data_IF_349082871802
#
_entry.id   IF_349082871802
#
_cell.length_a   1.000
_cell.length_b   1.000
_cell.length_c   1.000
_cell.angle_alpha   90.00
_cell.angle_beta   90.00
_cell.angle_gamma   90.00
#
_symmetry.space_group_name_H-M   'P 1'
#
loop_
_entity.id
_entity.type
_entity.pdbx_description
1 polymer ?
#
# COMPACT_ATOMS: atom_id res chain seq x y z
N UNK A 1 -20.43 -27.74 14.79
CA UNK A 1 -19.55 -27.04 14.74
C UNK A 1 -19.62 -25.41 14.56
N UNK A 2 -18.21 -25.64 15.14
CA UNK A 2 -17.90 -24.10 15.70
C UNK A 2 -18.00 -23.07 14.40
N UNK A 3 -19.15 -22.15 14.44
CA UNK A 3 -19.25 -20.85 13.00
C UNK A 3 -17.45 -20.16 13.24
N UNK A 4 -17.29 -20.16 12.39
CA UNK A 4 -16.14 -19.82 12.17
C UNK A 4 -16.18 -18.41 12.26
N UNK A 5 -15.47 -17.74 12.85
CA UNK A 5 -15.39 -15.89 12.98
C UNK A 5 -15.44 -15.33 11.55
N UNK A 6 -16.50 -14.27 11.66
CA UNK A 6 -16.18 -13.41 10.35
C UNK A 6 -14.33 -13.12 9.80
N UNK A 7 -14.43 -12.93 8.73
CA UNK A 7 -12.85 -12.53 8.62
C UNK A 7 -12.41 -11.35 8.46
N UNK A 8 -11.78 -10.44 8.47
CA UNK A 8 -11.06 -9.50 8.98
C UNK A 8 -11.43 -8.88 7.95
N UNK A 9 -11.13 -9.25 6.56
CA UNK A 9 -10.89 -8.18 5.57
C UNK A 9 -11.51 -9.29 4.64
N UNK A 10 -12.44 -8.50 3.99
CA UNK A 10 -13.98 -9.08 3.00
C UNK A 10 -13.25 -9.86 2.05
N UNK A 11 -14.07 -11.13 1.40
CA UNK A 11 -13.06 -12.22 0.40
C UNK A 11 -13.16 -11.24 -0.89
N UNK A 12 -13.88 -10.11 -0.98
CA UNK A 12 -14.34 -9.38 -2.28
C UNK A 12 -13.14 -8.92 -2.12
N UNK A 13 -12.35 -8.36 -1.01
CA UNK A 13 -11.42 -7.30 -1.31
C UNK A 13 -9.70 -8.67 -1.47
N UNK A 14 -10.02 -9.65 -1.25
CA UNK A 14 -8.95 -10.70 -1.64
C UNK A 14 -9.22 -10.67 -2.79
N UNK A 15 -10.30 -11.11 -3.25
CA UNK A 15 -10.67 -11.30 -4.96
C UNK A 15 -10.13 -10.18 -6.13
N UNK A 16 -10.52 -9.29 -5.44
CA UNK A 16 -9.44 -7.85 -5.72
C UNK A 16 -8.15 -8.19 -6.38
N UNK A 17 -7.32 -7.81 -4.95
CA UNK A 17 -6.19 -7.94 -4.68
C UNK A 17 -5.76 -9.06 -5.54
N UNK A 18 -5.75 -9.95 -5.67
CA UNK A 18 -5.65 -11.13 -6.52
C UNK A 18 -6.20 -11.22 -8.20
N UNK A 19 -6.90 -10.53 -8.19
CA UNK A 19 -7.72 -10.10 -9.34
C UNK A 19 -6.30 -9.92 -10.46
N UNK A 20 -5.86 -10.33 -11.59
CA UNK A 20 -4.68 -10.04 -11.92
C UNK A 20 -3.01 -10.88 -12.07
N UNK A 21 -3.13 -10.73 -10.71
CA UNK A 21 -2.17 -11.89 -10.10
C UNK A 21 -2.38 -13.17 -9.87
N UNK A 22 -1.04 -13.93 -9.88
CA UNK A 22 -0.95 -15.52 -9.91
C UNK A 22 -0.98 -15.71 -8.45
N UNK A 23 -1.86 -16.41 -7.73
CA UNK A 23 -2.09 -16.64 -6.55
C UNK A 23 -0.97 -17.35 -5.76
N UNK A 24 -0.32 -17.74 -6.40
CA UNK A 24 0.44 -18.87 -6.02
C UNK A 24 2.09 -18.10 -5.74
N UNK A 25 2.22 -16.93 -6.22
CA UNK A 25 3.95 -16.00 -6.23
C UNK A 25 2.94 -15.26 -4.96
N UNK A 26 1.83 -14.56 -4.97
CA UNK A 26 1.79 -13.55 -4.03
C UNK A 26 2.69 -13.29 -3.16
N UNK A 27 3.07 -14.48 -2.32
CA UNK A 27 3.74 -14.04 -1.47
C UNK A 27 5.57 -14.37 -1.76
N UNK A 28 5.76 -15.10 -2.64
CA UNK A 28 6.77 -14.83 -3.52
C UNK A 28 7.79 -13.58 -2.98
N UNK A 29 8.98 -13.18 -2.63
CA UNK A 29 9.85 -12.05 -2.87
C UNK A 29 10.06 -11.39 -4.34
N UNK A 30 9.19 -10.26 -4.08
CA UNK A 30 8.57 -8.46 -4.83
C UNK A 30 7.63 -9.41 -5.62
N UNK A 31 6.64 -10.14 -4.69
CA UNK A 31 5.42 -10.50 -5.15
C UNK A 31 3.94 -9.61 -4.79
N UNK A 32 3.12 -9.76 -4.93
CA UNK A 32 1.85 -9.07 -4.40
C UNK A 32 1.74 -8.20 -2.96
N UNK A 33 2.72 -8.80 -2.02
CA UNK A 33 2.27 -8.27 -0.54
C UNK A 33 3.70 -7.03 -1.25
N UNK A 34 4.36 -7.31 -1.64
CA UNK A 34 5.99 -6.13 -1.29
C UNK A 34 5.40 -4.95 -2.11
N UNK A 35 4.49 -5.03 -3.63
CA UNK A 35 3.44 -4.14 -3.93
C UNK A 35 2.55 -3.99 -3.13
N UNK A 36 1.88 -4.32 -2.51
CA UNK A 36 0.56 -3.88 -1.20
C UNK A 36 1.36 -3.05 -0.18
N UNK A 37 2.67 -3.23 0.03
CA UNK A 37 3.02 -2.33 1.10
C UNK A 37 3.99 -1.48 0.62
N UNK A 38 4.18 -1.42 -0.20
CA UNK A 38 4.82 0.04 -1.16
C UNK A 38 3.70 0.95 -1.49
N UNK A 39 2.81 0.44 -1.76
CA UNK A 39 1.30 0.98 -2.26
C UNK A 39 0.61 1.68 -1.11
N UNK A 40 0.83 0.85 -0.36
CA UNK A 40 0.62 2.01 1.46
C UNK A 40 1.21 2.58 2.15
N UNK A 41 2.67 2.57 2.01
CA UNK A 41 3.71 3.48 2.37
C UNK A 41 3.69 4.86 1.86
N UNK A 42 3.62 5.02 0.20
CA UNK A 42 3.55 5.67 -0.82
C UNK A 42 2.08 6.60 -0.28
N UNK A 43 0.72 5.92 -0.15
CA UNK A 43 -0.36 6.39 0.23
C UNK A 43 -0.03 7.35 1.55
N UNK A 44 0.72 6.80 2.91
CA UNK A 44 0.37 7.44 3.52
C UNK A 44 1.93 8.69 3.69
N UNK A 45 3.22 8.53 2.82
CA UNK A 45 3.40 9.87 2.46
C UNK A 45 2.61 10.68 1.64
N UNK A 46 2.06 10.63 0.87
CA UNK A 46 1.14 11.66 0.27
C UNK A 46 -0.21 12.31 1.13
N UNK A 47 -0.50 11.78 1.89
CA UNK A 47 -2.05 11.62 3.13
C UNK A 47 -1.00 12.90 4.19
N UNK A 48 0.15 12.86 4.24
CA UNK A 48 1.01 13.65 5.19
C UNK A 48 1.62 14.92 4.29
N UNK A 49 1.95 14.84 3.20
CA UNK A 49 1.55 15.78 2.23
C UNK A 49 1.06 16.81 2.11
N UNK A 50 -0.38 16.59 1.80
CA UNK A 50 -1.75 16.37 1.90
C UNK A 50 -1.73 17.67 3.13
N UNK A 51 -1.79 16.90 4.32
CA UNK A 51 -1.98 17.31 5.59
C UNK A 51 -0.80 18.93 5.72
N UNK A 52 0.22 18.49 5.18
CA UNK A 52 1.37 19.54 5.68
C UNK A 52 0.79 20.65 4.78
N UNK A 53 0.61 20.71 3.14
CA UNK A 53 0.45 21.41 2.15
C UNK A 53 -1.03 22.52 2.44
N UNK A 54 -2.10 21.77 3.37
CA UNK A 54 -3.27 22.45 3.58
C UNK A 54 -2.86 23.37 5.00
N UNK A 55 -2.09 23.41 6.15
CA UNK A 55 -1.43 24.37 6.33
C UNK A 55 -0.78 26.15 5.27
N UNK A 56 -1.75 26.73 4.64
CA UNK A 56 -1.45 27.78 4.04
C UNK A 56 0.15 28.50 4.06
N UNK A 57 0.32 27.79 4.11
CA UNK A 57 2.45 28.36 4.41
C UNK A 57 2.85 28.90 3.24
N UNK A 58 2.17 30.22 2.95
CA UNK A 58 2.20 30.57 1.11
C UNK A 58 3.72 30.86 0.73
N UNK A 59 3.67 29.80 -0.65
CA UNK A 59 4.91 30.05 -1.08
C UNK A 59 5.18 28.39 -1.64
N UNK A 60 5.08 27.24 -1.08
CA UNK A 60 4.86 25.96 -0.56
C UNK A 60 4.16 24.99 -1.55
N UNK A 61 4.97 24.44 -2.41
CA UNK A 61 3.87 23.76 -3.82
C UNK A 61 4.70 22.76 -3.84
N UNK A 62 3.73 21.49 -4.46
CA UNK A 62 4.39 20.38 -5.09
C UNK A 62 5.40 20.56 -6.23
N UNK A 63 6.62 19.34 -5.89
CA UNK A 63 7.35 19.87 -6.97
C UNK A 63 8.03 18.46 -7.50
N UNK A 64 6.52 17.56 -7.59
CA UNK A 64 7.12 16.46 -8.64
C UNK A 64 7.35 15.38 -7.68
N UNK A 65 8.01 13.92 -7.55
CA UNK A 65 7.92 12.99 -6.95
C UNK A 65 9.75 12.54 -7.01
N UNK A 66 10.29 11.69 -6.05
CA UNK A 66 11.50 11.32 -6.11
C UNK A 66 11.45 10.00 -5.67
N UNK A 67 12.51 9.02 -6.72
CA UNK A 67 12.43 7.37 -6.36
C UNK A 67 13.39 7.40 -5.14
N UNK A 68 12.86 6.87 -4.41
CA UNK A 68 13.97 6.18 -3.30
C UNK A 68 13.64 4.15 -3.42
N UNK A 69 14.87 3.66 -3.26
CA UNK A 69 14.95 2.51 -3.21
C UNK A 69 15.04 2.75 -1.50
N UNK A 70 14.21 1.23 -1.01
CA UNK A 70 13.95 1.43 0.64
C UNK A 70 14.17 0.01 0.63
N UNK A 71 14.88 -0.41 1.68
CA UNK A 71 15.30 -2.18 2.49
C UNK A 71 14.31 -2.26 3.04
N UNK A 72 13.59 -3.26 3.19
CA UNK A 72 12.50 -3.61 3.85
C UNK A 72 13.02 -5.01 4.58
N UNK A 73 12.01 -5.54 5.86
CA UNK A 73 12.29 -6.58 6.25
C UNK A 73 12.58 -7.75 5.18
N UNK A 74 11.74 -7.89 4.38
CA UNK A 74 12.15 -9.06 3.40
C UNK A 74 13.27 -8.25 2.19
N UNK A 75 13.89 -7.86 2.25
CA UNK A 75 14.70 -7.18 1.38
C UNK A 75 14.90 -5.70 0.99
#
# INVERSE_FOLDING_TARGET
MARRKAPRIPDALLDQLLAGADPKTAFDANGLLDDLKKALAERALNAEMDHHLASDEVGNSRNGYGRKTVTTETG
#
